data_IF_549749136238
#
_entry.id   IF_549749136238
#
_cell.length_a   1.000
_cell.length_b   1.000
_cell.length_c   1.000
_cell.angle_alpha   90.00
_cell.angle_beta   90.00
_cell.angle_gamma   90.00
#
_symmetry.space_group_name_H-M   'P 1'
#
loop_
_entity.id
_entity.type
_entity.pdbx_description
1 polymer ?
#
# COMPACT_ATOMS: atom_id res chain seq x y z
N UNK A 1 -59.75 -52.51 -46.47
CA UNK A 1 -60.10 -51.19 -45.56
C UNK A 1 -59.19 -51.22 -44.00
N UNK A 2 -58.20 -50.91 -44.02
CA UNK A 2 -57.10 -51.01 -43.04
C UNK A 2 -56.52 -49.93 -42.28
N UNK A 3 -57.18 -49.65 -41.18
CA UNK A 3 -56.62 -48.16 -40.24
C UNK A 3 -54.93 -48.21 -40.27
N UNK A 4 -54.56 -47.70 -40.22
CA UNK A 4 -52.79 -47.66 -40.20
C UNK A 4 -53.07 -46.62 -38.66
N UNK A 5 -52.38 -47.22 -37.76
CA UNK A 5 -52.54 -46.34 -36.19
C UNK A 5 -51.03 -45.63 -36.62
N UNK A 6 -50.56 -44.75 -36.47
CA UNK A 6 -49.52 -43.73 -36.40
C UNK A 6 -49.04 -43.49 -35.02
N UNK A 7 -48.18 -44.45 -34.53
CA UNK A 7 -47.48 -44.21 -33.54
C UNK A 7 -46.53 -42.82 -33.32
N UNK A 8 -46.76 -41.79 -32.63
CA UNK A 8 -45.75 -40.31 -32.49
C UNK A 8 -45.44 -41.02 -31.24
N UNK A 9 -43.60 -41.00 -31.50
CA UNK A 9 -42.70 -41.11 -30.54
C UNK A 9 -42.36 -39.88 -30.04
N UNK A 10 -42.51 -39.46 -29.34
CA UNK A 10 -42.14 -38.19 -28.18
C UNK A 10 -40.65 -38.31 -28.08
N UNK A 11 -39.76 -37.93 -28.54
CA UNK A 11 -38.14 -37.68 -27.61
C UNK A 11 -38.54 -36.63 -26.87
N UNK A 12 -38.51 -36.79 -25.82
CA UNK A 12 -37.73 -35.79 -24.94
C UNK A 12 -36.38 -35.57 -24.57
N UNK A 13 -35.85 -33.95 -25.78
CA UNK A 13 -34.11 -33.81 -25.15
C UNK A 13 -34.41 -33.30 -24.04
N UNK A 14 -33.58 -33.40 -23.11
CA UNK A 14 -33.44 -33.00 -22.20
C UNK A 14 -32.08 -32.16 -22.18
N UNK A 15 -32.38 -30.88 -22.55
CA UNK A 15 -31.75 -29.61 -22.15
C UNK A 15 -30.83 -29.79 -21.31
N UNK A 16 -29.80 -30.75 -20.66
CA UNK A 16 -29.00 -30.66 -19.54
C UNK A 16 -27.99 -28.97 -19.58
N UNK A 17 -28.66 -28.26 -19.14
CA UNK A 17 -28.01 -26.07 -18.98
C UNK A 17 -26.65 -26.64 -18.29
N UNK A 18 -25.62 -26.79 -18.65
CA UNK A 18 -24.21 -26.68 -17.95
C UNK A 18 -24.67 -24.96 -17.49
N UNK A 19 -24.47 -24.40 -15.93
CA UNK A 19 -24.17 -23.42 -15.66
C UNK A 19 -22.79 -23.27 -15.30
N UNK A 20 -21.94 -22.88 -16.34
CA UNK A 20 -20.67 -22.31 -15.80
C UNK A 20 -21.13 -21.39 -15.29
N UNK A 21 -20.25 -21.06 -14.18
CA UNK A 21 -20.29 -20.05 -13.02
C UNK A 21 -18.95 -19.33 -13.99
N UNK A 22 -19.30 -18.35 -14.20
CA UNK A 22 -18.33 -17.66 -14.52
C UNK A 22 -17.72 -16.50 -13.49
N UNK A 23 -17.05 -16.85 -12.96
CA UNK A 23 -16.84 -15.90 -11.65
C UNK A 23 -16.30 -14.66 -12.37
N UNK A 24 -16.19 -13.80 -12.04
CA UNK A 24 -15.88 -12.19 -12.79
C UNK A 24 -14.57 -12.38 -12.73
N UNK A 25 -14.26 -12.72 -14.15
CA UNK A 25 -12.68 -12.40 -14.46
C UNK A 25 -12.06 -11.07 -13.83
N UNK A 26 -12.78 -10.09 -13.52
CA UNK A 26 -12.60 -8.37 -13.90
C UNK A 26 -12.27 -8.11 -12.52
N UNK A 27 -12.08 -8.52 -11.22
CA UNK A 27 -12.09 -8.66 -9.80
C UNK A 27 -10.44 -8.75 -9.38
N UNK A 28 -10.50 -10.01 -10.29
CA UNK A 28 -8.74 -10.78 -10.57
C UNK A 28 -7.79 -9.76 -10.56
N UNK A 29 -8.45 -9.49 -11.85
CA UNK A 29 -7.35 -8.63 -12.61
C UNK A 29 -7.16 -7.05 -11.83
N UNK A 30 -8.05 -6.56 -11.34
CA UNK A 30 -7.79 -5.25 -10.55
C UNK A 30 -6.74 -5.15 -9.15
N UNK A 31 -7.54 -6.57 -8.64
CA UNK A 31 -6.64 -6.94 -7.37
C UNK A 31 -5.23 -7.18 -7.46
N UNK A 32 -5.22 -7.65 -8.61
CA UNK A 32 -3.37 -7.87 -9.41
C UNK A 32 -2.65 -7.26 -9.64
N UNK A 33 -3.01 -6.23 -10.40
CA UNK A 33 -2.60 -4.45 -10.87
C UNK A 33 -2.59 -3.28 -9.42
N UNK A 34 -3.63 -3.68 -8.48
CA UNK A 34 -3.32 -2.94 -7.34
C UNK A 34 -2.28 -3.65 -6.20
N UNK A 35 -2.21 -4.69 -6.03
CA UNK A 35 -0.87 -5.56 -5.34
C UNK A 35 0.35 -4.86 -5.90
N UNK A 36 0.20 -4.93 -7.31
CA UNK A 36 2.03 -4.61 -8.41
C UNK A 36 1.84 -3.02 -7.96
N UNK A 37 0.70 -2.19 -7.67
CA UNK A 37 1.28 -0.65 -7.74
C UNK A 37 1.97 -0.45 -6.16
N UNK A 38 1.03 -1.18 -5.36
CA UNK A 38 1.41 -0.84 -3.59
C UNK A 38 2.30 -1.55 -3.16
N UNK A 39 2.97 -2.27 -4.21
CA UNK A 39 4.65 -3.35 -4.09
C UNK A 39 5.48 -2.43 -4.23
N UNK A 40 5.09 -1.93 -5.49
CA UNK A 40 6.09 -0.25 -5.93
C UNK A 40 6.08 1.07 -5.57
N UNK A 41 4.90 0.95 -4.90
CA UNK A 41 4.62 2.27 -4.05
C UNK A 41 6.01 2.17 -2.81
N UNK A 42 5.61 0.92 -2.02
CA UNK A 42 6.42 0.47 -0.95
C UNK A 42 7.91 0.59 -1.50
N UNK A 43 8.28 -0.01 -2.60
CA UNK A 43 9.34 0.11 -3.06
C UNK A 43 9.92 1.33 -3.46
N UNK A 44 9.25 2.56 -3.79
CA UNK A 44 9.70 3.64 -3.78
C UNK A 44 10.36 4.33 -2.42
N UNK A 45 9.36 3.75 -1.62
CA UNK A 45 9.86 4.99 -0.36
C UNK A 45 11.06 4.13 0.55
N UNK A 46 11.74 3.40 0.29
CA UNK A 46 13.09 2.90 0.00
C UNK A 46 14.19 3.28 -0.66
N UNK A 47 13.67 3.68 -2.15
CA UNK A 47 14.46 3.59 -3.27
C UNK A 47 15.81 5.20 -2.68
N UNK A 48 14.96 5.87 -2.28
CA UNK A 48 15.79 6.87 -1.47
C UNK A 48 15.69 8.37 -2.84
N UNK A 49 14.48 7.84 -3.49
CA UNK A 49 14.19 8.94 -4.85
C UNK A 49 12.99 9.64 -4.34
N UNK A 50 12.81 11.11 -3.70
CA UNK A 50 11.29 11.17 -3.47
C UNK A 50 10.47 11.64 -4.70
N UNK A 51 11.22 11.87 -5.75
CA UNK A 51 10.45 12.17 -7.54
C UNK A 51 9.84 10.58 -7.37
N UNK A 52 10.20 9.76 -7.60
CA UNK A 52 10.16 8.58 -7.87
C UNK A 52 8.82 8.20 -6.90
N UNK A 53 9.05 8.65 -5.82
CA UNK A 53 7.61 8.36 -4.91
C UNK A 53 6.42 8.82 -4.95
N UNK A 54 6.99 10.41 -5.63
CA UNK A 54 5.20 11.45 -5.68
C UNK A 54 4.95 11.08 -6.66
N UNK A 55 5.61 10.13 -8.17
CA UNK A 55 5.07 9.70 -9.14
C UNK A 55 3.85 9.33 -9.25
N UNK A 56 3.70 8.47 -7.86
CA UNK A 56 2.04 7.59 -8.06
C UNK A 56 1.02 8.27 -7.51
N UNK A 57 1.19 9.90 -7.08
CA UNK A 57 0.17 10.91 -7.22
C UNK A 57 -0.20 11.46 -8.08
N UNK A 58 -1.28 11.61 -8.56
CA UNK A 58 -1.82 12.94 -9.23
C UNK A 58 -1.16 14.20 -9.18
N UNK A 59 -1.49 14.76 -9.96
CA UNK A 59 -1.00 16.63 -10.03
C UNK A 59 -1.18 16.81 -8.61
N UNK A 60 -2.61 16.58 -8.46
CA UNK A 60 -3.26 17.69 -7.17
C UNK A 60 -3.50 16.55 -6.00
N UNK A 61 -2.69 15.20 -6.38
CA UNK A 61 -2.65 14.12 -5.17
C UNK A 61 -1.93 14.81 -3.70
N UNK A 62 -2.44 14.18 -2.76
CA UNK A 62 -2.33 14.70 -1.69
C UNK A 62 -1.66 13.75 -0.36
N UNK A 63 -0.60 13.69 0.23
CA UNK A 63 -0.23 12.83 1.60
C UNK A 63 -0.27 13.43 2.57
N UNK A 64 -0.95 12.72 3.49
CA UNK A 64 -1.00 13.51 5.06
C UNK A 64 -0.52 12.31 5.90
N UNK A 65 0.33 12.34 6.76
CA UNK A 65 0.88 11.78 7.95
C UNK A 65 0.80 12.34 8.88
N UNK A 66 -0.65 11.14 9.66
CA UNK A 66 -0.91 11.37 11.28
C UNK A 66 -1.98 12.73 11.10
N UNK A 67 -1.54 13.44 12.16
CA UNK A 67 -2.70 14.67 12.17
C UNK A 67 -2.15 16.22 12.17
N UNK A 68 -0.83 15.26 10.76
CA UNK A 68 0.34 16.96 10.55
C UNK A 68 -1.24 17.43 9.26
N UNK A 69 -0.16 18.71 9.02
CA UNK A 69 -0.20 19.26 7.85
C UNK A 69 -0.35 18.35 6.29
N UNK A 70 -1.82 18.23 5.30
CA UNK A 70 -1.56 17.73 3.93
C UNK A 70 0.02 18.49 3.34
N UNK A 71 0.56 17.26 2.71
CA UNK A 71 1.46 17.67 1.69
C UNK A 71 0.33 17.69 -0.40
N UNK A 72 0.08 19.03 -0.88
CA UNK A 72 -0.55 18.84 -1.46
C UNK A 72 0.03 19.39 -2.36
N UNK A 73 0.07 18.34 -3.81
CA UNK A 73 0.87 18.05 -5.24
C UNK A 73 1.99 17.58 -5.07
N UNK A 74 2.86 16.91 -6.50
CA UNK A 74 3.65 16.00 -6.49
C UNK A 74 5.04 16.49 -5.87
N UNK A 75 5.40 17.91 -5.50
CA UNK A 75 6.43 18.89 -4.91
C UNK A 75 6.59 18.42 -3.78
N UNK A 76 4.71 18.91 -3.24
CA UNK A 76 5.16 18.82 -1.57
C UNK A 76 5.14 17.44 -1.16
N UNK A 77 4.45 16.64 -1.70
CA UNK A 77 4.60 15.01 -1.62
C UNK A 77 6.15 14.67 -1.72
N UNK A 78 6.90 15.02 -2.50
CA UNK A 78 8.45 14.59 -2.84
C UNK A 78 8.85 15.40 -1.68
N UNK A 79 8.93 16.21 -1.13
CA UNK A 79 9.43 16.82 0.04
C UNK A 79 9.12 16.25 1.36
N UNK A 80 7.75 16.10 1.73
CA UNK A 80 7.53 14.98 2.60
C UNK A 80 8.54 13.83 2.93
N UNK A 81 8.09 13.21 1.76
CA UNK A 81 8.76 11.42 1.47
C UNK A 81 10.30 12.25 2.01
N UNK A 82 11.06 13.03 1.33
CA UNK A 82 12.36 13.69 1.11
C UNK A 82 12.95 13.43 3.11
N UNK A 83 12.01 13.84 3.32
CA UNK A 83 12.55 14.35 4.88
C UNK A 83 12.44 13.18 5.84
N UNK A 84 11.53 12.08 5.40
CA UNK A 84 11.58 10.47 5.77
C UNK A 84 13.31 9.65 5.47
N UNK A 85 13.40 10.26 4.09
CA UNK A 85 14.48 9.46 3.43
C UNK A 85 15.51 10.00 3.49
N UNK A 86 15.60 11.35 3.96
CA UNK A 86 16.67 11.73 4.94
C UNK A 86 17.17 11.45 6.26
N UNK A 87 15.91 11.06 7.33
CA UNK A 87 16.01 11.22 8.29
C UNK A 87 16.52 9.30 8.50
N UNK A 88 15.78 8.76 7.39
CA UNK A 88 16.22 7.02 7.79
C UNK A 88 16.72 6.50 5.90
N UNK A 89 18.35 6.59 6.02
CA UNK A 89 19.04 6.46 4.55
C UNK A 89 18.46 5.35 4.48
N UNK A 90 18.62 4.31 5.43
CA UNK A 90 18.24 2.89 5.09
C UNK A 90 16.77 2.33 4.98
N UNK A 91 16.04 2.87 4.89
CA UNK A 91 14.28 2.85 5.47
C UNK A 91 14.08 1.46 4.25
N UNK A 92 13.31 1.02 4.63
CA UNK A 92 12.58 -0.40 4.09
C UNK A 92 11.30 -0.16 4.44
N UNK A 93 10.25 -0.29 3.10
CA UNK A 93 9.06 -0.56 3.44
C UNK A 93 8.33 -1.75 2.79
N UNK A 94 7.62 -2.37 3.18
CA UNK A 94 7.39 -3.34 2.80
C UNK A 94 5.31 -3.05 3.05
N UNK A 95 5.20 -4.03 2.05
CA UNK A 95 3.73 -4.15 1.63
C UNK A 95 3.22 -5.24 2.46
N UNK A 96 2.65 -5.28 3.39
CA UNK A 96 1.98 -6.19 4.11
C UNK A 96 0.42 -6.64 4.02
N UNK A 97 -0.61 -6.33 3.72
CA UNK A 97 -1.64 -6.63 3.44
C UNK A 97 -2.64 -5.19 2.43
N UNK A 98 -3.43 -5.61 1.98
CA UNK A 98 -4.14 -3.96 0.59
C UNK A 98 -5.90 -4.94 1.88
N UNK A 99 -6.71 -3.81 1.79
CA UNK A 99 -8.36 -3.92 2.12
C UNK A 99 -8.99 -3.25 1.23
N UNK A 100 -9.77 -3.14 -0.04
CA UNK A 100 -10.08 -2.94 -0.31
C UNK A 100 -12.20 -2.32 0.42
N UNK A 101 -12.31 -1.08 -0.06
CA UNK A 101 -13.75 -0.65 0.28
C UNK A 101 -14.61 -0.19 -1.34
N UNK A 102 -15.42 0.15 -1.02
CA UNK A 102 -16.12 0.94 -1.64
C UNK A 102 -15.34 2.13 -2.04
N UNK A 103 -15.26 2.75 -1.04
CA UNK A 103 -14.74 4.45 -0.73
C UNK A 103 -12.88 4.43 -1.15
N UNK A 104 -12.76 3.71 -1.02
CA UNK A 104 -11.25 3.79 -0.65
C UNK A 104 -10.29 2.16 -0.40
N UNK A 105 -9.08 2.28 -0.34
CA UNK A 105 -7.82 1.21 -0.25
C UNK A 105 -7.08 1.47 0.89
N UNK A 106 -6.95 0.32 1.88
CA UNK A 106 -5.80 0.57 2.79
C UNK A 106 -4.61 0.01 2.23
N UNK A 107 -4.05 0.64 2.56
CA UNK A 107 -2.17 -0.19 2.33
C UNK A 107 -1.52 -0.56 3.53
N UNK A 108 -1.66 -1.54 4.22
CA UNK A 108 -1.00 -1.63 4.98
C UNK A 108 0.05 -2.21 5.04
N UNK A 109 1.14 -1.77 5.80
CA UNK A 109 3.06 -1.75 5.84
C UNK A 109 3.66 -1.83 6.79
N UNK A 110 4.95 -2.10 6.45
CA UNK A 110 5.60 -2.44 7.56
C UNK A 110 7.32 -1.41 7.51
N UNK A 111 7.70 -0.83 7.87
CA UNK A 111 8.38 0.18 7.52
C UNK A 111 9.84 0.20 8.53
N UNK A 112 11.17 -0.32 8.64
CA UNK A 112 12.42 -0.33 9.35
C UNK A 112 13.22 0.55 8.76
N UNK A 113 14.24 1.13 9.62
CA UNK A 113 14.85 1.91 9.17
C UNK A 113 16.27 2.12 10.24
N UNK A 114 17.40 3.18 10.37
CA UNK A 114 18.16 3.49 11.37
C UNK A 114 18.31 4.82 11.00
N UNK A 115 17.43 5.85 12.49
CA UNK A 115 17.28 6.97 12.31
C UNK A 115 19.15 8.11 12.46
N UNK A 116 19.66 7.19 11.01
CA UNK A 116 21.17 8.29 11.28
C UNK A 116 21.38 9.36 10.34
N UNK A 117 20.64 9.61 9.82
CA UNK A 117 20.79 10.85 9.07
C UNK A 117 20.98 12.49 9.74
N UNK A 118 20.78 13.87 9.37
CA UNK A 118 21.87 14.87 9.85
C UNK A 118 20.52 14.96 11.41
N UNK A 119 21.06 15.08 12.29
CA UNK A 119 20.73 15.20 13.81
C UNK A 119 19.79 14.30 14.33
N UNK A 120 20.03 13.02 13.49
CA UNK A 120 19.45 11.76 13.59
C UNK A 120 19.82 10.93 15.31
N UNK A 121 19.45 10.06 15.95
CA UNK A 121 19.27 9.47 17.33
C UNK A 121 19.97 8.28 17.12
N UNK A 122 20.61 7.96 15.59
CA UNK A 122 20.89 6.31 15.45
C UNK A 122 20.33 5.54 16.11
N UNK A 123 18.86 5.40 16.33
CA UNK A 123 18.01 4.63 17.02
C UNK A 123 17.28 3.84 15.39
N UNK A 124 17.29 2.37 15.89
CA UNK A 124 16.02 1.66 15.15
C UNK A 124 15.39 1.66 15.36
N UNK A 125 14.27 1.69 13.99
CA UNK A 125 12.40 1.70 13.85
C UNK A 125 12.07 0.05 13.49
N UNK A 126 11.03 -0.59 13.85
CA UNK A 126 10.36 -1.35 13.29
C UNK A 126 8.86 -1.04 13.64
N UNK A 127 8.19 -0.53 12.61
CA UNK A 127 7.24 0.29 12.71
C UNK A 127 5.94 -0.15 11.78
N UNK A 128 4.26 -0.74 12.03
CA UNK A 128 3.68 -0.94 11.21
C UNK A 128 2.49 -0.12 11.17
N UNK A 129 2.11 0.50 9.87
CA UNK A 129 0.86 1.43 9.78
C UNK A 129 0.08 1.25 8.57
N UNK A 130 -0.93 2.01 8.16
CA UNK A 130 -1.77 2.05 7.10
C UNK A 130 -1.86 3.41 6.44
N UNK A 131 -1.96 3.30 5.22
CA UNK A 131 -2.60 4.77 4.36
C UNK A 131 -3.98 4.15 3.86
N UNK A 132 -4.71 5.22 3.81
CA UNK A 132 -6.15 4.94 3.33
C UNK A 132 -5.71 5.74 1.68
N UNK A 133 -6.22 5.00 0.79
CA UNK A 133 -5.79 6.06 -1.11
C UNK A 133 -7.31 5.98 -1.37
N UNK A 134 -7.35 7.28 -2.06
CA UNK A 134 -8.32 7.12 -2.73
C UNK A 134 -7.87 7.54 -4.40
N UNK A 135 -8.60 7.26 -5.33
CA UNK A 135 -7.27 7.17 -6.86
C UNK A 135 -8.28 8.09 -7.32
N UNK A 136 -7.60 8.86 -8.44
CA UNK A 136 -8.29 9.72 -9.87
C UNK A 136 -8.39 8.72 -10.45
N UNK A 137 -9.02 9.17 -11.90
CA UNK A 137 -9.18 8.73 -12.91
C UNK A 137 -8.41 7.46 -13.54
N UNK A 138 -6.95 8.47 -13.32
CA UNK A 138 -5.88 7.77 -14.15
C UNK A 138 -5.19 7.01 -13.08
N UNK A 139 -6.34 5.92 -12.16
CA UNK A 139 -5.01 4.94 -11.29
C UNK A 139 -4.14 5.57 -10.73
N UNK A 140 -3.94 6.61 -10.40
CA UNK A 140 -2.74 7.39 -9.57
C UNK A 140 -3.57 8.04 -8.20
N UNK A 141 -2.67 8.05 -7.40
CA UNK A 141 -3.04 8.47 -5.87
C UNK A 141 -3.78 10.03 -6.00
N UNK A 142 -5.13 10.16 -5.60
CA UNK A 142 -5.33 11.22 -5.23
C UNK A 142 -5.31 12.07 -4.19
N UNK A 143 -5.69 10.84 -2.88
CA UNK A 143 -5.52 11.17 -1.42
C UNK A 143 -4.61 9.70 -0.85
N UNK A 144 -3.53 10.32 0.01
CA UNK A 144 -3.37 9.23 1.07
C UNK A 144 -3.73 9.91 2.11
N UNK A 145 -4.28 9.45 3.45
CA UNK A 145 -4.15 9.21 5.04
C UNK A 145 -3.03 7.98 5.55
N UNK A 146 -2.08 9.13 5.70
CA UNK A 146 -1.07 7.08 6.27
C UNK A 146 -1.05 7.83 7.99
N UNK A 147 -1.45 6.69 8.95
CA UNK A 147 -1.23 5.96 9.61
C UNK A 147 -0.54 5.63 10.56
N UNK A 148 0.42 6.28 11.44
CA UNK A 148 1.24 4.79 12.32
C UNK A 148 1.55 5.29 13.55
N UNK A 149 1.97 4.83 14.72
CA UNK A 149 1.72 4.95 16.21
C UNK A 149 2.66 5.54 16.61
N UNK A 150 3.00 7.11 16.54
CA UNK A 150 4.50 8.31 16.92
C UNK A 150 4.63 8.25 18.36
N UNK A 151 3.98 7.44 18.82
CA UNK A 151 4.80 7.38 20.43
C UNK A 151 5.25 6.19 20.19
N UNK A 152 5.52 5.00 20.01
CA UNK A 152 6.09 4.22 19.51
C UNK A 152 7.36 4.39 18.96
N UNK A 153 7.46 5.18 17.51
CA UNK A 153 8.86 5.50 16.73
C UNK A 153 9.46 6.30 17.88
N UNK A 154 8.85 7.12 18.91
CA UNK A 154 9.93 8.25 19.75
C UNK A 154 10.66 7.01 20.70
N UNK A 155 9.47 6.20 21.34
CA UNK A 155 9.95 5.43 22.20
C UNK A 155 11.29 4.74 22.07
N UNK A 156 11.35 3.68 20.57
CA UNK A 156 11.98 3.18 19.75
C UNK A 156 13.41 3.99 19.59
N UNK A 157 13.13 5.16 19.08
CA UNK A 157 14.60 6.51 18.67
C UNK A 157 15.25 6.28 20.03
N UNK A 158 14.21 6.70 21.41
CA UNK A 158 14.91 6.93 22.31
C UNK A 158 15.69 5.64 23.12
N UNK A 159 15.51 4.12 22.69
CA UNK A 159 15.99 3.78 22.61
C UNK A 159 16.96 2.95 22.33
N UNK A 160 17.27 3.60 21.52
CA UNK A 160 18.74 3.56 20.23
C UNK A 160 19.50 4.15 21.13
N UNK A 161 19.59 5.91 21.31
CA UNK A 161 19.91 6.51 21.68
C UNK A 161 20.70 6.33 23.48
N UNK A 162 19.82 5.81 24.40
CA UNK A 162 20.51 5.48 25.46
C UNK A 162 21.61 4.11 25.18
N UNK A 163 21.53 3.67 24.32
CA UNK A 163 22.94 2.29 23.79
C UNK A 163 23.90 3.47 23.16
N UNK A 164 23.93 4.07 22.12
CA UNK A 164 24.95 4.68 22.11
C UNK A 164 26.04 5.90 23.11
N UNK A 165 25.27 6.52 23.89
CA UNK A 165 25.61 7.10 25.46
C UNK A 165 26.63 6.00 26.19
N UNK A 166 25.84 4.48 26.36
CA UNK A 166 26.51 4.07 27.25
C UNK A 166 28.11 3.26 26.73
N UNK A 167 28.09 3.04 25.44
CA UNK A 167 29.18 2.56 24.61
C UNK A 167 30.14 3.75 24.38
N UNK A 168 29.44 5.20 24.40
CA UNK A 168 30.58 6.32 24.43
C UNK A 168 31.11 6.16 25.56
N UNK A 169 31.01 6.14 26.90
CA UNK A 169 31.35 6.03 28.02
C UNK A 169 32.18 4.72 28.66
N UNK A 170 32.17 4.01 28.10
CA UNK A 170 32.82 2.25 28.02
C UNK A 170 34.21 2.87 27.25
N UNK A 171 33.89 3.67 26.42
CA UNK A 171 35.57 3.83 25.72
C UNK A 171 36.32 4.60 25.98
N UNK A 172 36.01 5.57 27.10
CA UNK A 172 37.00 6.30 27.93
C UNK A 172 37.59 5.80 29.13
#
# INVERSE_FOLDING_TARGET
>A
MGKQLFMSLATTITFLALLSACEPIEEQGDMRDLTEFATRYAEAWGSQDPVALASFYAESGSLRVNDGDPAVGRDAVAEAARSFMTAYPDMVVRLVELHQTDDYVEFHWHWTGTNTGPGGTGGAVDIRGYEQWTFSDDGLILQSLGHYDEAEEQRQLNAGSATVETESQLAQ
#
